data_IF_915416413139
#
_entry.id   IF_915416413139
#
_cell.length_a   1.000
_cell.length_b   1.000
_cell.length_c   1.000
_cell.angle_alpha   90.00
_cell.angle_beta   90.00
_cell.angle_gamma   90.00
#
_symmetry.space_group_name_H-M   'P 1'
#
loop_
_entity.id
_entity.type
_entity.pdbx_description
1 polymer ?
#
# COMPACT_ATOMS: atom_id res chain seq x y z
N UNK A 1 6.02 -3.43 3.92
CA UNK A 1 5.35 -3.05 5.06
C UNK A 1 4.42 -3.81 5.84
N UNK A 2 3.64 -3.37 6.99
CA UNK A 2 2.45 -4.10 7.92
C UNK A 2 1.57 -2.88 8.42
N UNK A 3 0.95 -2.59 7.87
CA UNK A 3 0.04 -1.95 8.60
C UNK A 3 -1.69 -2.69 7.96
N UNK A 4 -1.87 -1.72 9.63
CA UNK A 4 -3.20 -2.54 9.37
C UNK A 4 -4.68 -1.78 8.60
N UNK A 5 -4.24 -0.68 8.46
CA UNK A 5 -5.04 0.30 7.48
C UNK A 5 -3.87 1.37 6.64
N UNK A 6 -4.33 1.57 5.73
CA UNK A 6 -3.20 2.36 4.78
C UNK A 6 -4.49 3.23 3.87
N UNK A 7 -3.87 4.66 3.86
CA UNK A 7 -5.58 5.66 3.63
C UNK A 7 -4.88 6.63 3.00
N UNK A 8 -4.61 7.09 1.51
CA UNK A 8 -4.73 8.22 0.84
C UNK A 8 -5.86 9.41 0.46
N UNK A 9 -5.99 10.50 0.77
CA UNK A 9 -7.61 11.27 0.42
C UNK A 9 -8.95 10.20 0.70
N UNK A 10 -8.70 9.39 1.29
CA UNK A 10 -9.93 8.92 1.92
C UNK A 10 -10.22 7.26 1.47
N UNK A 11 -9.32 6.90 0.15
CA UNK A 11 -9.23 6.08 -0.33
C UNK A 11 -8.40 4.87 0.61
N UNK A 12 -8.97 3.33 0.50
CA UNK A 12 -8.06 2.80 1.65
C UNK A 12 -8.00 1.70 1.03
N UNK A 13 -6.88 0.96 1.88
CA UNK A 13 -6.89 -1.14 2.22
C UNK A 13 -6.57 -1.02 3.29
N UNK A 14 -7.32 -2.15 3.67
CA UNK A 14 -7.13 -3.21 5.34
C UNK A 14 -6.10 -4.14 4.79
N UNK A 15 -5.64 -4.53 6.14
CA UNK A 15 -4.52 -5.58 5.78
C UNK A 15 -4.72 -6.78 5.10
N UNK A 16 -5.68 -7.16 4.86
CA UNK A 16 -6.45 -8.28 4.01
C UNK A 16 -6.06 -8.06 2.42
N UNK A 17 -5.94 -6.51 2.25
CA UNK A 17 -6.21 -5.86 0.55
C UNK A 17 -4.28 -6.20 0.56
N UNK A 18 -4.10 -5.83 0.99
CA UNK A 18 -2.24 -5.35 1.05
C UNK A 18 -1.66 -6.92 0.36
N UNK A 19 -0.99 -6.36 -0.64
CA UNK A 19 -0.53 -7.66 -1.77
C UNK A 19 0.80 -8.49 -0.23
N UNK A 20 0.93 -9.58 -0.39
CA UNK A 20 1.66 -10.39 0.40
C UNK A 20 2.96 -10.40 0.42
N UNK A 21 3.67 -10.25 -1.60
CA UNK A 21 4.76 -9.60 -1.59
C UNK A 21 4.90 -8.48 -1.41
N UNK A 22 3.91 -7.21 -0.69
CA UNK A 22 4.88 -6.39 -0.34
C UNK A 22 4.42 -6.16 1.01
N UNK A 23 3.68 -7.26 1.49
CA UNK A 23 4.19 -7.43 3.58
C UNK A 23 5.22 -7.30 4.11
N UNK A 24 5.89 -7.20 4.85
CA UNK A 24 6.84 -6.74 5.53
C UNK A 24 8.51 -5.85 4.79
N UNK A 25 8.09 -5.61 3.70
CA UNK A 25 9.04 -5.29 2.65
C UNK A 25 9.10 -3.15 3.01
N UNK A 26 9.78 -2.68 2.67
CA UNK A 26 9.97 -1.47 2.12
C UNK A 26 9.45 -1.50 0.67
N UNK A 27 7.84 0.07 0.54
CA UNK A 27 7.49 0.31 -0.18
C UNK A 27 6.85 1.65 -0.30
N UNK A 28 6.58 2.37 -1.10
CA UNK A 28 6.03 3.25 -1.52
C UNK A 28 4.56 3.34 -1.89
N UNK A 29 3.72 4.29 -0.95
CA UNK A 29 2.52 3.79 -1.29
C UNK A 29 1.69 5.19 -2.66
N UNK A 30 1.14 5.25 -3.37
CA UNK A 30 0.48 6.00 -4.14
C UNK A 30 -0.78 6.03 -4.27
N UNK A 31 -1.65 7.51 -4.52
CA UNK A 31 -2.98 6.98 -5.33
C UNK A 31 -2.98 7.61 -6.97
N UNK A 32 -3.56 7.12 -7.50
CA UNK A 32 -3.72 7.49 -9.07
C UNK A 32 -4.98 6.94 -9.57
N UNK A 33 -5.88 7.98 -10.39
CA UNK A 33 -6.78 7.54 -10.92
C UNK A 33 -7.61 6.83 -9.46
N UNK A 34 -7.65 7.55 -8.68
CA UNK A 34 -8.88 6.71 -7.54
C UNK A 34 -8.56 6.11 -6.56
N UNK A 35 -7.23 5.02 -7.42
CA UNK A 35 -6.75 3.55 -6.70
C UNK A 35 -5.88 3.78 -6.08
N UNK A 36 -5.67 3.09 -5.02
CA UNK A 36 -4.22 3.12 -4.41
C UNK A 36 -3.20 1.95 -5.17
N UNK A 37 -2.13 2.21 -5.03
CA UNK A 37 -1.06 1.65 -5.52
C UNK A 37 0.21 1.52 -4.40
N UNK A 38 0.65 0.01 -4.57
CA UNK A 38 2.18 -0.18 -3.72
C UNK A 38 2.98 -0.17 -4.70
N UNK A 39 4.41 -0.10 -4.53
CA UNK A 39 5.30 -0.44 -5.33
C UNK A 39 6.52 -0.74 -4.04
N UNK A 40 7.38 -1.73 -4.81
CA UNK A 40 8.51 -1.91 -3.89
C UNK A 40 9.43 -0.84 -3.76
N UNK A 41 9.99 -0.88 -3.26
CA UNK A 41 11.38 0.59 -3.02
C UNK A 41 12.77 -0.10 -3.29
N UNK A 42 13.36 -0.28 -4.30
CA UNK A 42 14.43 -1.05 -4.30
C UNK A 42 15.29 0.37 -4.11
N UNK A 43 16.25 0.21 -3.31
CA UNK A 43 17.78 1.08 -3.22
C UNK A 43 19.14 0.68 -3.63
#
# INVERSE_FOLDING_TARGET
>A
MQAELVSIAGNYWLSEQIDSNHWGEKVILSLKDETLHSELLKI
#
